data_IF_786048126383
#
_entry.id   IF_786048126383
#
_cell.length_a   1.000
_cell.length_b   1.000
_cell.length_c   1.000
_cell.angle_alpha   90.00
_cell.angle_beta   90.00
_cell.angle_gamma   90.00
#
_symmetry.space_group_name_H-M   'P 1'
#
loop_
_entity.id
_entity.type
_entity.pdbx_description
1 polymer ?
2 polymer ?
3 non-polymer ?
4 non-polymer ?
5 non-polymer ?
6 non-polymer ?
7 water ?
#
# COMPACT_ATOMS: atom_id res chain seq x y z
N UNK A 2 -9.67 3.26 14.03
CA UNK A 2 -10.69 4.35 13.93
C UNK A 2 -10.03 5.69 13.59
N UNK A 3 -8.85 5.92 14.17
CA UNK A 3 -8.00 7.05 13.86
C UNK A 3 -7.30 6.80 12.53
N UNK A 4 -6.53 5.72 12.45
CA UNK A 4 -5.93 5.31 11.18
C UNK A 4 -6.97 4.77 10.20
N UNK A 5 -8.11 4.34 10.72
CA UNK A 5 -9.20 3.88 9.87
C UNK A 5 -9.74 5.04 9.04
N UNK A 6 -9.72 6.25 9.57
CA UNK A 6 -10.14 7.42 8.79
C UNK A 6 -9.26 7.61 7.56
N UNK A 7 -7.99 7.23 7.66
CA UNK A 7 -7.07 7.29 6.53
C UNK A 7 -7.40 6.23 5.47
N UNK A 8 -7.76 5.03 5.92
CA UNK A 8 -8.22 3.97 5.04
C UNK A 8 -9.50 4.43 4.33
N UNK A 9 -10.43 5.01 5.09
CA UNK A 9 -11.68 5.55 4.55
C UNK A 9 -11.44 6.62 3.49
N UNK A 10 -10.46 7.48 3.74
CA UNK A 10 -10.06 8.54 2.82
C UNK A 10 -9.55 7.94 1.51
N UNK A 11 -8.68 6.94 1.61
CA UNK A 11 -8.14 6.27 0.44
C UNK A 11 -9.24 5.60 -0.39
N UNK A 12 -10.29 5.12 0.27
CA UNK A 12 -11.37 4.38 -0.38
C UNK A 12 -12.50 5.27 -0.90
N UNK A 13 -12.51 6.54 -0.49
CA UNK A 13 -13.70 7.37 -0.66
C UNK A 13 -14.09 7.63 -2.12
N UNK A 14 -13.13 7.68 -3.05
CA UNK A 14 -13.46 7.97 -4.46
C UNK A 14 -13.95 6.78 -5.31
N UNK A 15 -14.04 5.60 -4.71
CA UNK A 15 -14.68 4.46 -5.34
C UNK A 15 -13.80 3.61 -6.24
N UNK A 16 -12.51 3.95 -6.36
CA UNK A 16 -11.62 3.27 -7.29
C UNK A 16 -10.88 2.08 -6.68
N UNK A 17 -10.85 2.02 -5.34
CA UNK A 17 -10.13 0.97 -4.64
C UNK A 17 -11.07 -0.05 -4.00
N UNK A 18 -10.71 -1.32 -4.10
CA UNK A 18 -11.41 -2.38 -3.38
C UNK A 18 -10.92 -2.57 -1.94
N UNK A 19 -9.68 -2.15 -1.68
CA UNK A 19 -9.16 -2.09 -0.33
C UNK A 19 -7.95 -1.15 -0.21
N UNK A 20 -7.68 -0.76 1.03
CA UNK A 20 -6.53 0.07 1.36
C UNK A 20 -6.04 -0.23 2.77
N UNK A 21 -4.83 0.23 3.08
CA UNK A 21 -4.19 -0.06 4.36
C UNK A 21 -3.06 0.92 4.69
N UNK A 22 -2.88 1.14 5.99
CA UNK A 22 -1.73 1.85 6.54
C UNK A 22 -0.95 0.81 7.30
N UNK A 23 0.34 0.68 7.00
CA UNK A 23 1.13 -0.43 7.49
C UNK A 23 2.46 0.09 8.02
N UNK A 24 2.70 -0.12 9.31
CA UNK A 24 3.96 0.23 9.92
C UNK A 24 5.12 -0.62 9.43
N UNK A 25 6.29 -0.01 9.28
CA UNK A 25 7.48 -0.74 8.81
C UNK A 25 8.78 -0.40 9.53
N UNK A 26 8.79 0.69 10.28
CA UNK A 26 10.03 1.26 10.78
C UNK A 26 10.28 0.86 12.23
N UNK A 27 9.39 1.26 13.14
CA UNK A 27 9.51 0.90 14.57
C UNK A 27 9.12 -0.56 14.86
N UNK A 28 8.28 -1.09 14.00
CA UNK A 28 7.85 -2.49 14.03
C UNK A 28 7.04 -2.69 12.76
N UNK A 29 6.95 -3.93 12.30
CA UNK A 29 6.31 -4.25 11.04
C UNK A 29 4.95 -4.91 11.25
N UNK A 30 3.89 -4.11 11.13
CA UNK A 30 2.53 -4.63 11.20
C UNK A 30 1.50 -3.68 10.63
N UNK A 31 0.34 -4.24 10.33
CA UNK A 31 -0.76 -3.50 9.76
C UNK A 31 -1.41 -2.65 10.85
N UNK A 32 -1.48 -1.35 10.61
CA UNK A 32 -2.08 -0.41 11.54
C UNK A 32 -3.59 -0.31 11.31
N UNK A 33 -4.00 -0.27 10.05
CA UNK A 33 -5.41 -0.27 9.68
C UNK A 33 -5.55 -0.80 8.27
N UNK A 34 -6.64 -1.51 8.01
CA UNK A 34 -6.93 -2.01 6.68
C UNK A 34 -8.41 -2.27 6.51
N UNK A 35 -8.84 -2.26 5.25
CA UNK A 35 -10.19 -2.65 4.85
C UNK A 35 -10.43 -4.07 5.34
N UNK A 36 -11.55 -4.29 6.02
CA UNK A 36 -11.89 -5.63 6.49
C UNK A 36 -12.18 -6.54 5.29
N UNK A 37 -11.62 -7.74 5.35
CA UNK A 37 -11.86 -8.79 4.38
C UNK A 37 -10.94 -8.79 3.18
N UNK A 38 -10.00 -7.85 3.14
CA UNK A 38 -9.04 -7.76 2.04
C UNK A 38 -7.79 -8.57 2.33
N UNK A 39 -6.84 -8.52 1.40
CA UNK A 39 -5.55 -9.18 1.59
C UNK A 39 -4.63 -8.33 2.47
N UNK A 40 -4.75 -7.01 2.38
CA UNK A 40 -3.88 -6.11 3.13
C UNK A 40 -3.99 -6.34 4.63
N UNK A 41 -5.21 -6.58 5.10
CA UNK A 41 -5.47 -6.89 6.50
C UNK A 41 -4.60 -8.04 7.05
N UNK A 42 -4.29 -8.99 6.18
CA UNK A 42 -3.51 -10.17 6.54
C UNK A 42 -2.02 -10.08 6.23
N UNK A 43 -1.54 -8.91 5.80
CA UNK A 43 -0.11 -8.73 5.52
C UNK A 43 0.67 -9.09 6.79
N UNK A 44 1.74 -9.88 6.62
CA UNK A 44 2.57 -10.31 7.75
C UNK A 44 3.86 -9.49 7.84
N UNK A 45 4.51 -9.51 9.00
CA UNK A 45 5.82 -8.89 9.14
C UNK A 45 6.84 -9.37 8.08
N UNK A 46 6.79 -10.65 7.75
CA UNK A 46 7.65 -11.22 6.71
C UNK A 46 7.43 -10.52 5.37
N UNK A 47 6.16 -10.35 4.99
CA UNK A 47 5.81 -9.69 3.73
C UNK A 47 6.19 -8.22 3.69
N UNK A 48 6.08 -7.54 4.83
CA UNK A 48 6.53 -6.16 4.94
C UNK A 48 8.04 -6.07 4.75
N UNK A 49 8.77 -6.98 5.39
CA UNK A 49 10.21 -7.01 5.24
C UNK A 49 10.65 -7.18 3.78
N UNK A 50 9.92 -7.98 3.02
CA UNK A 50 10.24 -8.19 1.61
C UNK A 50 9.96 -6.92 0.80
N UNK A 51 8.89 -6.20 1.14
CA UNK A 51 8.60 -4.92 0.52
C UNK A 51 9.69 -3.86 0.79
N UNK A 52 10.18 -3.77 2.02
CA UNK A 52 11.11 -2.69 2.40
C UNK A 52 12.58 -3.10 2.43
N UNK A 53 12.86 -4.37 2.20
CA UNK A 53 14.18 -4.92 2.48
C UNK A 53 15.25 -4.48 1.51
N UNK A 54 16.49 -4.82 1.86
CA UNK A 54 17.68 -4.45 1.10
C UNK A 54 17.68 -5.02 -0.32
N UNK A 55 17.12 -6.22 -0.47
CA UNK A 55 17.06 -6.89 -1.76
C UNK A 55 15.96 -6.31 -2.67
N UNK A 56 16.38 -5.51 -3.64
CA UNK A 56 15.46 -4.86 -4.58
C UNK A 56 15.43 -5.56 -5.95
N UNK A 57 15.99 -6.76 -6.04
CA UNK A 57 16.03 -7.52 -7.29
C UNK A 57 15.28 -8.86 -7.23
N UNK A 58 15.30 -9.52 -6.08
CA UNK A 58 14.71 -10.84 -5.94
C UNK A 58 13.24 -10.92 -6.30
N UNK A 59 12.46 -9.90 -5.91
CA UNK A 59 11.01 -9.94 -6.11
C UNK A 59 10.58 -9.79 -7.58
N UNK A 60 11.50 -9.38 -8.46
CA UNK A 60 11.25 -9.41 -9.90
C UNK A 60 11.32 -10.84 -10.48
N UNK A 61 12.12 -11.71 -9.86
CA UNK A 61 12.22 -13.11 -10.26
C UNK A 61 11.18 -13.99 -9.55
N UNK A 62 10.99 -13.75 -8.25
CA UNK A 62 10.22 -14.63 -7.38
C UNK A 62 8.82 -14.11 -7.08
N UNK A 63 8.55 -12.87 -7.47
CA UNK A 63 7.37 -12.16 -7.04
C UNK A 63 7.42 -11.87 -5.55
N UNK A 64 6.28 -11.48 -5.01
CA UNK A 64 6.09 -11.42 -3.56
C UNK A 64 4.63 -11.72 -3.23
N UNK A 65 4.31 -11.83 -1.95
CA UNK A 65 2.93 -11.96 -1.52
C UNK A 65 2.52 -10.82 -0.60
N UNK A 66 1.22 -10.54 -0.64
CA UNK A 66 0.58 -9.62 0.28
C UNK A 66 -0.65 -10.33 0.81
N UNK A 67 -0.67 -10.56 2.12
CA UNK A 67 -1.71 -11.36 2.74
C UNK A 67 -1.81 -12.75 2.14
N UNK A 68 -0.66 -13.31 1.77
CA UNK A 68 -0.51 -14.62 1.13
C UNK A 68 -0.99 -14.66 -0.34
N UNK A 69 -1.39 -13.51 -0.87
CA UNK A 69 -1.80 -13.41 -2.27
C UNK A 69 -0.58 -13.10 -3.14
N UNK A 70 -0.29 -14.00 -4.07
CA UNK A 70 0.84 -13.86 -4.98
C UNK A 70 0.67 -12.64 -5.86
N UNK A 71 1.76 -11.89 -5.98
CA UNK A 71 1.81 -10.64 -6.73
C UNK A 71 3.10 -10.58 -7.54
N UNK A 72 3.10 -9.72 -8.54
CA UNK A 72 4.32 -9.37 -9.26
C UNK A 72 4.65 -7.89 -9.04
N UNK A 73 5.93 -7.57 -9.15
CA UNK A 73 6.37 -6.19 -9.10
C UNK A 73 6.54 -5.64 -10.51
N UNK A 74 5.79 -4.58 -10.79
CA UNK A 74 5.89 -3.92 -12.07
C UNK A 74 7.00 -2.86 -12.02
N UNK A 75 7.05 -2.09 -10.94
CA UNK A 75 8.05 -1.03 -10.77
C UNK A 75 8.45 -0.86 -9.31
N UNK A 76 9.74 -0.73 -9.06
CA UNK A 76 10.25 -0.47 -7.72
C UNK A 76 10.95 0.88 -7.67
N UNK A 77 10.31 1.85 -7.01
CA UNK A 77 10.93 3.15 -6.75
C UNK A 77 10.81 3.48 -5.26
N UNK A 78 10.83 2.44 -4.42
CA UNK A 78 10.55 2.62 -3.00
C UNK A 78 11.61 3.46 -2.29
N UNK A 79 12.87 3.37 -2.73
CA UNK A 79 13.97 4.14 -2.18
C UNK A 79 14.52 5.14 -3.21
N UNK A 80 13.68 5.54 -4.16
CA UNK A 80 13.96 6.69 -5.02
C UNK A 80 13.40 7.89 -4.26
N UNK A 81 14.27 8.77 -3.75
CA UNK A 81 13.82 9.93 -2.98
C UNK A 81 12.85 10.79 -3.80
N UNK A 82 11.75 11.21 -3.17
CA UNK A 82 10.79 12.10 -3.80
C UNK A 82 9.73 11.34 -4.57
N UNK A 83 9.88 10.01 -4.62
CA UNK A 83 8.92 9.12 -5.24
C UNK A 83 8.47 8.12 -4.19
N UNK A 84 9.35 7.19 -3.81
CA UNK A 84 9.09 6.25 -2.73
C UNK A 84 7.82 5.40 -2.92
N UNK A 85 7.55 4.98 -4.16
CA UNK A 85 6.42 4.11 -4.45
C UNK A 85 6.85 2.82 -5.10
N UNK A 86 5.96 1.83 -5.04
CA UNK A 86 6.05 0.64 -5.86
C UNK A 86 4.73 0.42 -6.55
N UNK A 87 4.81 -0.14 -7.76
CA UNK A 87 3.65 -0.57 -8.52
C UNK A 87 3.73 -2.08 -8.61
N UNK A 88 2.64 -2.71 -8.18
CA UNK A 88 2.51 -4.15 -8.01
C UNK A 88 1.23 -4.57 -8.73
N UNK A 89 1.11 -5.85 -9.04
CA UNK A 89 -0.10 -6.39 -9.62
C UNK A 89 -0.33 -7.79 -9.08
N UNK A 90 -1.57 -8.07 -8.67
CA UNK A 90 -1.92 -9.41 -8.21
C UNK A 90 -1.89 -10.39 -9.37
N UNK A 91 -1.56 -11.63 -9.03
CA UNK A 91 -1.54 -12.71 -10.00
C UNK A 91 -2.96 -13.19 -10.17
N UNK A 92 -3.29 -13.64 -11.37
CA UNK A 92 -4.60 -14.19 -11.66
C UNK A 92 -4.57 -15.68 -11.41
N UNK A 93 -5.43 -16.14 -10.52
CA UNK A 93 -5.67 -17.55 -10.31
C UNK A 93 -7.13 -17.85 -10.61
N UNK A 94 -7.38 -19.04 -11.15
CA UNK A 94 -8.73 -19.49 -11.48
C UNK A 94 -9.50 -18.61 -12.46
N UNK A 95 -8.79 -17.95 -13.36
CA UNK A 95 -9.39 -17.11 -14.40
C UNK A 95 -9.74 -15.69 -13.97
N UNK A 96 -9.39 -15.33 -12.74
CA UNK A 96 -9.83 -14.07 -12.14
C UNK A 96 -9.09 -12.88 -12.73
N UNK A 97 -9.66 -11.68 -12.61
CA UNK A 97 -8.94 -10.47 -13.01
C UNK A 97 -7.67 -10.25 -12.20
N UNK A 98 -6.73 -9.51 -12.77
CA UNK A 98 -5.62 -8.96 -11.99
C UNK A 98 -6.04 -7.59 -11.48
N UNK A 99 -5.41 -7.16 -10.40
CA UNK A 99 -5.66 -5.85 -9.81
C UNK A 99 -4.34 -5.13 -9.59
N UNK A 100 -4.33 -3.83 -9.86
CA UNK A 100 -3.17 -3.02 -9.58
C UNK A 100 -3.11 -2.62 -8.11
N UNK A 101 -1.91 -2.67 -7.55
CA UNK A 101 -1.62 -2.27 -6.18
C UNK A 101 -0.53 -1.18 -6.23
N UNK A 102 -0.72 -0.09 -5.49
CA UNK A 102 0.34 0.90 -5.30
C UNK A 102 0.73 0.95 -3.83
N UNK A 103 2.02 1.15 -3.59
CA UNK A 103 2.57 1.32 -2.25
C UNK A 103 3.31 2.66 -2.22
N UNK A 104 3.05 3.47 -1.21
CA UNK A 104 3.80 4.68 -0.95
C UNK A 104 4.48 4.55 0.40
N UNK A 105 5.76 4.87 0.46
CA UNK A 105 6.53 4.75 1.69
C UNK A 105 6.81 6.12 2.30
N UNK A 106 6.26 6.36 3.48
CA UNK A 106 6.63 7.51 4.29
C UNK A 106 7.78 7.09 5.22
N UNK A 107 8.06 7.87 6.27
CA UNK A 107 9.14 7.57 7.20
C UNK A 107 8.89 6.41 8.14
N UNK A 108 7.62 6.21 8.50
CA UNK A 108 7.21 5.21 9.50
C UNK A 108 6.18 4.20 9.01
N UNK A 109 5.41 4.57 7.99
CA UNK A 109 4.37 3.73 7.46
C UNK A 109 4.41 3.61 5.95
N UNK A 110 3.78 2.54 5.48
CA UNK A 110 3.49 2.29 4.08
C UNK A 110 2.00 2.50 3.85
N UNK A 111 1.69 3.10 2.72
CA UNK A 111 0.32 3.29 2.27
C UNK A 111 0.07 2.28 1.15
N UNK A 112 -0.92 1.40 1.33
CA UNK A 112 -1.26 0.39 0.32
C UNK A 112 -2.66 0.71 -0.21
N UNK A 113 -2.82 0.62 -1.53
CA UNK A 113 -4.12 0.69 -2.19
C UNK A 113 -4.21 -0.39 -3.26
N UNK A 114 -5.39 -0.96 -3.43
CA UNK A 114 -5.64 -1.94 -4.47
C UNK A 114 -6.83 -1.50 -5.29
N UNK A 115 -6.65 -1.42 -6.60
CA UNK A 115 -7.73 -1.08 -7.50
C UNK A 115 -8.78 -2.16 -7.63
N UNK A 116 -9.99 -1.71 -7.94
CA UNK A 116 -11.02 -2.56 -8.52
C UNK A 116 -10.59 -3.01 -9.92
N UNK A 117 -11.34 -3.95 -10.47
CA UNK A 117 -11.08 -4.46 -11.81
C UNK A 117 -11.06 -3.31 -12.81
N UNK A 118 -10.02 -3.25 -13.64
CA UNK A 118 -9.89 -2.26 -14.69
C UNK A 118 -9.34 -0.91 -14.27
N UNK A 119 -9.07 -0.75 -12.98
CA UNK A 119 -8.53 0.50 -12.48
C UNK A 119 -7.01 0.53 -12.73
N UNK A 120 -6.58 1.54 -13.47
CA UNK A 120 -5.20 1.64 -13.91
C UNK A 120 -4.26 2.02 -12.77
N UNK A 121 -3.00 1.61 -12.91
CA UNK A 121 -1.99 1.78 -11.88
C UNK A 121 -1.57 3.21 -11.65
N UNK A 122 -1.69 4.05 -12.68
CA UNK A 122 -1.26 5.43 -12.61
C UNK A 122 -1.97 6.25 -11.54
N UNK A 123 -3.30 6.27 -11.57
CA UNK A 123 -4.06 6.99 -10.56
C UNK A 123 -3.85 6.40 -9.18
N UNK A 124 -3.75 5.07 -9.09
CA UNK A 124 -3.44 4.41 -7.83
C UNK A 124 -2.10 4.87 -7.26
N UNK A 125 -1.09 4.97 -8.13
CA UNK A 125 0.22 5.42 -7.69
C UNK A 125 0.14 6.85 -7.15
N UNK A 126 -0.62 7.72 -7.82
CA UNK A 126 -0.76 9.12 -7.38
C UNK A 126 -1.41 9.20 -6.01
N UNK A 127 -2.33 8.29 -5.76
CA UNK A 127 -3.08 8.26 -4.52
C UNK A 127 -2.21 7.79 -3.36
N UNK A 128 -1.40 6.76 -3.59
CA UNK A 128 -0.49 6.25 -2.57
C UNK A 128 0.62 7.25 -2.31
N UNK A 129 1.11 7.86 -3.38
CA UNK A 129 2.19 8.83 -3.28
C UNK A 129 1.75 10.04 -2.47
N UNK A 130 0.57 10.56 -2.80
CA UNK A 130 0.04 11.76 -2.16
C UNK A 130 -0.19 11.54 -0.67
N UNK A 131 -0.73 10.38 -0.30
CA UNK A 131 -0.96 10.08 1.10
C UNK A 131 0.37 9.88 1.84
N UNK A 132 1.26 9.10 1.24
CA UNK A 132 2.59 8.89 1.82
C UNK A 132 3.34 10.21 2.00
N UNK A 133 3.24 11.10 1.01
CA UNK A 133 3.90 12.41 1.10
C UNK A 133 3.32 13.25 2.23
N UNK A 134 2.00 13.20 2.38
CA UNK A 134 1.31 13.95 3.41
C UNK A 134 1.76 13.44 4.79
N UNK A 135 1.88 12.12 4.91
CA UNK A 135 2.27 11.51 6.17
C UNK A 135 3.73 11.81 6.49
N UNK A 136 4.59 11.74 5.47
CA UNK A 136 5.99 12.12 5.61
C UNK A 136 6.17 13.57 6.06
N UNK A 137 5.37 14.48 5.50
CA UNK A 137 5.47 15.91 5.87
C UNK A 137 4.95 16.16 7.28
N UNK A 138 4.22 15.19 7.82
CA UNK A 138 3.71 15.20 9.19
C UNK A 138 4.57 14.40 10.18
N UNK A 139 5.76 13.97 9.75
CA UNK A 139 6.67 13.22 10.60
C UNK A 139 6.37 11.73 10.75
N UNK A 140 5.50 11.19 9.89
CA UNK A 140 5.20 9.76 9.86
C UNK A 140 5.72 9.10 8.60
N UNK B 1 -1.10 -1.75 19.90
CA UNK B 1 -1.58 -0.86 18.80
C UNK B 1 -0.66 0.33 18.54
N UNK B 2 -0.86 0.99 17.41
CA UNK B 2 0.06 2.02 16.92
C UNK B 2 -0.12 3.40 17.55
N UNK B 3 0.84 4.29 17.34
CA UNK B 3 0.69 5.68 17.77
C UNK B 3 -0.46 6.30 16.98
N UNK B 4 -1.21 7.24 17.55
CA UNK B 4 -2.32 7.85 16.82
C UNK B 4 -1.82 8.71 15.65
N UNK B 5 -2.66 8.97 14.66
CA UNK B 5 -2.25 9.82 13.54
C UNK B 5 -1.99 11.27 13.99
N UNK B 6 -1.16 11.99 13.23
CA UNK B 6 -0.74 13.35 13.60
C UNK B 6 -1.89 14.35 13.51
N UNK B 7 -2.89 14.00 12.70
CA UNK B 7 -4.13 14.74 12.59
C UNK B 7 -5.02 14.06 11.55
N UNK B 8 -6.09 14.73 11.12
CA UNK B 8 -6.99 14.13 10.12
C UNK B 8 -6.30 13.95 8.77
N UNK B 9 -6.79 13.02 7.95
CA UNK B 9 -6.23 12.81 6.61
C UNK B 9 -6.51 14.04 5.75
N UNK B 10 -5.95 14.13 4.55
CA UNK B 10 -6.21 15.30 3.71
C UNK B 10 -7.67 15.29 3.26
N UNK B 11 -8.19 16.42 2.79
CA UNK B 11 -9.59 16.47 2.33
C UNK B 11 -9.82 15.47 1.21
N UNK B 12 -10.96 14.79 1.17
CA UNK B 12 -11.26 13.86 0.07
C UNK B 12 -11.44 14.59 -1.27
N UNK B 13 -11.06 13.93 -2.36
CA UNK B 13 -11.21 14.48 -3.70
C UNK B 13 -12.56 14.11 -4.31
X LIG C 1 13.56 7.84 4.81
X LIG C 1 14.43 6.71 5.14
X LIG C 1 12.24 7.64 5.40
X LIG C 1 13.46 7.96 3.36
X LIG C 1 14.13 9.07 5.35
X LIG D 1 9.05 14.94 -0.03
X LIG D 1 8.93 14.58 1.39
X LIG D 1 8.23 16.13 -0.25
X LIG D 1 8.59 13.82 -0.85
X LIG D 1 10.45 15.20 -0.36
X LIG E 1 9.91 2.85 -15.49
X LIG E 1 10.55 3.52 -14.37
X LIG E 1 8.58 3.42 -15.71
X LIG E 1 9.78 1.43 -15.17
X LIG E 1 10.70 3.01 -16.71
X LIG F 1 5.83 9.46 -1.47
X LIG F 1 6.50 10.24 -0.33
X LIG F 1 7.27 9.32 0.58
X LIG F 1 7.38 11.28 -0.78
X LIG G 1 -8.38 -13.52 -3.15
X LIG G 1 -8.02 -14.34 -4.40
X LIG G 1 -7.54 -15.75 -4.09
X LIG G 1 -9.16 -14.40 -5.25
X LIG H 1 -13.74 -1.55 6.41
X LIG I 1 -6.43 -4.04 -13.53
X LIG I 1 -7.59 -4.64 -12.99
X LIG I 1 -6.14 -4.61 -14.92
X LIG I 1 -7.07 -4.08 -15.83
X LIG I 1 -4.72 -4.29 -15.36
X LIG I 1 -4.54 -2.90 -15.57
#
# INVERSE_FOLDING_TARGET
MAGWQSYVDNLMCDGCCQEAAIVGYCDAKYVWAATAGGVFQSITPVEIDMIVGKDREGFFTNGLTLGAKKCSVIRDSLYVDGDCTMDIRTKSQGGEPTYNVAVGRAGRVLVFVMGKEGVHGGGLNKKAYSMAKYLRDSGF
GPPPPPGPPPPPGPPPPPGL
SO4 S O1 O2 O3 O4
SO4 S O1 O2 O3 O4
SO4 S O1 O2 O3 O4
IPA C1 C2 C3 O2
IPA C1 C2 C3 O2
NA NA
GOL C1 O1 C2 O2 C3 O3
#
